data_IF_983167718043
#
_entry.id   IF_983167718043
#
_cell.length_a   1.000
_cell.length_b   1.000
_cell.length_c   1.000
_cell.angle_alpha   90.00
_cell.angle_beta   90.00
_cell.angle_gamma   90.00
#
_symmetry.space_group_name_H-M   'P 1'
#
loop_
_entity.id
_entity.type
_entity.pdbx_description
1 polymer ?
2 non-polymer ?
3 water ?
#
# COMPACT_ATOMS: atom_id res chain seq x y z
N UNK A 1 -42.90 34.48 15.55
CA UNK A 1 -43.87 35.58 15.50
C UNK A 1 -43.24 36.92 15.13
N UNK A 2 -43.11 37.80 16.11
CA UNK A 2 -42.54 39.13 15.86
C UNK A 2 -41.00 39.13 15.86
N UNK A 3 -40.45 38.36 14.93
CA UNK A 3 -39.03 38.23 14.75
C UNK A 3 -38.80 37.94 13.28
N UNK A 4 -37.60 38.23 12.78
CA UNK A 4 -37.26 37.91 11.40
C UNK A 4 -37.19 36.41 11.22
N UNK A 5 -37.35 35.94 9.99
CA UNK A 5 -37.36 34.51 9.69
C UNK A 5 -36.45 34.13 8.51
N UNK A 6 -36.15 32.84 8.40
CA UNK A 6 -35.53 32.28 7.21
C UNK A 6 -36.42 31.12 6.72
N UNK A 7 -35.84 30.10 6.09
CA UNK A 7 -36.60 28.99 5.55
C UNK A 7 -36.29 27.64 6.19
N UNK A 13 -25.31 16.70 7.19
CA UNK A 13 -25.03 17.98 6.55
C UNK A 13 -23.53 18.30 6.56
N UNK A 14 -22.85 17.96 7.65
CA UNK A 14 -21.44 18.26 7.81
C UNK A 14 -20.45 17.17 7.39
N UNK A 15 -19.47 17.57 6.59
CA UNK A 15 -18.48 16.62 6.08
C UNK A 15 -17.25 16.51 6.98
N UNK A 16 -16.71 15.30 7.08
CA UNK A 16 -15.56 15.06 7.92
C UNK A 16 -14.43 14.36 7.15
N UNK A 17 -13.20 14.81 7.39
CA UNK A 17 -12.00 14.21 6.78
C UNK A 17 -11.10 13.66 7.88
N UNK A 18 -10.77 12.39 7.77
CA UNK A 18 -9.78 11.81 8.66
C UNK A 18 -8.53 11.48 7.87
N UNK A 19 -7.45 12.22 8.13
CA UNK A 19 -6.19 11.97 7.45
C UNK A 19 -5.28 11.05 8.25
N UNK A 20 -4.62 10.14 7.56
CA UNK A 20 -3.64 9.28 8.18
C UNK A 20 -2.28 9.94 8.00
N UNK A 21 -1.28 9.52 8.79
CA UNK A 21 0.07 10.12 8.67
C UNK A 21 0.64 9.88 7.29
N UNK A 22 0.30 8.75 6.68
CA UNK A 22 0.81 8.39 5.36
C UNK A 22 0.28 9.28 4.22
N UNK A 23 -0.74 10.08 4.47
CA UNK A 23 -1.29 10.95 3.45
C UNK A 23 -2.62 10.49 2.86
N UNK A 24 -2.98 9.22 3.05
CA UNK A 24 -4.30 8.74 2.69
C UNK A 24 -5.33 9.35 3.61
N UNK A 25 -6.61 9.13 3.33
CA UNK A 25 -7.66 9.76 4.12
C UNK A 25 -9.04 9.12 3.97
N UNK A 26 -9.86 9.24 5.00
CA UNK A 26 -11.25 8.84 4.95
C UNK A 26 -12.08 10.11 4.89
N UNK A 27 -13.15 10.10 4.09
CA UNK A 27 -14.00 11.30 3.99
C UNK A 27 -15.47 10.99 3.74
N UNK A 28 -16.34 11.65 4.50
CA UNK A 28 -17.77 11.53 4.33
C UNK A 28 -18.51 12.17 5.50
N UNK A 29 -19.84 12.05 5.48
CA UNK A 29 -20.64 12.53 6.60
C UNK A 29 -20.68 11.44 7.63
N UNK A 30 -20.66 11.82 8.90
CA UNK A 30 -20.62 10.84 9.96
C UNK A 30 -22.03 10.65 10.49
N UNK A 31 -22.30 9.50 11.10
CA UNK A 31 -23.60 9.26 11.68
C UNK A 31 -23.74 9.92 13.06
N UNK A 32 -24.91 9.76 13.67
CA UNK A 32 -25.23 10.40 14.93
C UNK A 32 -24.16 10.16 16.01
N UNK A 33 -23.48 9.02 15.93
CA UNK A 33 -22.44 8.67 16.89
C UNK A 33 -21.06 9.17 16.48
N UNK A 34 -20.96 9.75 15.30
CA UNK A 34 -19.69 10.28 14.83
C UNK A 34 -18.78 9.23 14.21
N UNK A 35 -19.39 8.18 13.68
CA UNK A 35 -18.64 7.13 13.00
C UNK A 35 -18.80 7.29 11.50
N UNK A 36 -17.76 6.92 10.76
CA UNK A 36 -17.82 6.92 9.31
C UNK A 36 -18.69 5.77 8.80
N UNK A 37 -19.99 5.95 8.81
CA UNK A 37 -20.91 4.90 8.40
C UNK A 37 -21.90 5.46 7.39
N UNK A 38 -22.01 4.80 6.25
CA UNK A 38 -22.88 5.26 5.19
C UNK A 38 -22.57 4.58 3.88
N UNK A 39 -23.15 5.09 2.79
CA UNK A 39 -22.92 4.54 1.47
C UNK A 39 -22.35 5.61 0.55
N UNK A 40 -21.98 6.74 1.15
CA UNK A 40 -21.37 7.85 0.44
C UNK A 40 -20.04 8.21 1.12
N UNK A 41 -19.42 7.22 1.74
CA UNK A 41 -18.12 7.38 2.38
C UNK A 41 -17.04 7.06 1.36
N UNK A 42 -15.85 7.65 1.50
CA UNK A 42 -14.76 7.35 0.57
C UNK A 42 -13.41 7.28 1.25
N UNK A 43 -12.52 6.45 0.71
CA UNK A 43 -11.10 6.49 1.06
C UNK A 43 -10.36 7.13 -0.10
N UNK A 44 -9.49 8.07 0.23
CA UNK A 44 -8.71 8.77 -0.78
C UNK A 44 -7.22 8.48 -0.63
N UNK A 45 -6.67 7.82 -1.63
CA UNK A 45 -5.24 7.55 -1.71
C UNK A 45 -4.41 8.83 -1.56
N UNK A 46 -3.10 8.69 -1.26
CA UNK A 46 -2.25 9.84 -0.94
C UNK A 46 -2.06 10.84 -2.09
N UNK A 47 -2.51 10.50 -3.29
CA UNK A 47 -2.41 11.43 -4.40
C UNK A 47 -3.55 12.43 -4.35
N UNK A 48 -4.46 12.19 -3.42
CA UNK A 48 -5.60 13.08 -3.20
C UNK A 48 -6.48 13.21 -4.45
N UNK A 49 -6.45 12.20 -5.32
CA UNK A 49 -7.37 12.14 -6.45
C UNK A 49 -7.97 10.75 -6.61
N UNK A 50 -7.14 9.71 -6.42
CA UNK A 50 -7.63 8.34 -6.53
C UNK A 50 -8.44 7.93 -5.31
N UNK A 51 -9.63 7.38 -5.55
CA UNK A 51 -10.57 7.11 -4.45
C UNK A 51 -11.34 5.79 -4.53
N UNK A 52 -11.78 5.34 -3.36
CA UNK A 52 -12.64 4.16 -3.23
C UNK A 52 -13.90 4.63 -2.54
N UNK A 53 -14.96 4.79 -3.32
CA UNK A 53 -16.18 5.41 -2.84
C UNK A 53 -17.23 4.34 -2.76
N UNK A 54 -18.07 4.41 -1.73
CA UNK A 54 -19.10 3.40 -1.57
C UNK A 54 -19.49 3.15 -0.13
N UNK A 55 -19.68 1.88 0.20
CA UNK A 55 -20.22 1.53 1.51
C UNK A 55 -19.16 1.29 2.57
N UNK A 56 -19.31 1.95 3.70
CA UNK A 56 -18.38 1.85 4.83
C UNK A 56 -19.18 1.74 6.12
N UNK A 57 -18.75 0.85 7.00
CA UNK A 57 -19.26 0.85 8.36
C UNK A 57 -18.14 1.16 9.36
N UNK A 58 -18.26 2.31 10.02
CA UNK A 58 -17.31 2.77 11.03
C UNK A 58 -15.89 2.85 10.46
N UNK A 59 -15.78 3.35 9.24
CA UNK A 59 -14.50 3.53 8.58
C UNK A 59 -13.99 2.30 7.87
N UNK A 60 -14.64 1.17 8.10
CA UNK A 60 -14.20 -0.07 7.47
C UNK A 60 -14.88 -0.17 6.12
N UNK A 61 -14.10 -0.44 5.09
CA UNK A 61 -14.63 -0.49 3.74
C UNK A 61 -15.46 -1.76 3.52
N UNK A 62 -16.73 -1.59 3.23
CA UNK A 62 -17.55 -2.73 2.88
C UNK A 62 -17.65 -2.90 1.37
N UNK A 63 -17.93 -1.79 0.68
CA UNK A 63 -17.91 -1.82 -0.78
C UNK A 63 -17.40 -0.50 -1.34
N UNK A 64 -16.11 -0.47 -1.68
CA UNK A 64 -15.48 0.67 -2.31
C UNK A 64 -15.36 0.52 -3.82
N UNK A 65 -15.98 1.42 -4.55
CA UNK A 65 -15.88 1.42 -6.00
C UNK A 65 -14.81 2.43 -6.43
N UNK A 66 -14.01 2.06 -7.43
CA UNK A 66 -12.93 2.91 -7.91
C UNK A 66 -13.50 4.26 -8.35
N UNK A 67 -12.87 5.34 -7.92
CA UNK A 67 -13.43 6.66 -8.21
C UNK A 67 -12.38 7.76 -8.30
N UNK A 68 -12.76 8.91 -8.83
CA UNK A 68 -11.87 10.07 -8.85
C UNK A 68 -12.47 11.27 -8.13
N UNK A 69 -11.70 11.83 -7.19
CA UNK A 69 -12.08 13.07 -6.51
C UNK A 69 -11.83 14.26 -7.45
N UNK A 70 -12.91 14.80 -7.99
CA UNK A 70 -12.80 15.76 -9.09
C UNK A 70 -12.52 17.14 -8.57
N UNK A 71 -13.14 17.44 -7.44
CA UNK A 71 -12.97 18.73 -6.80
C UNK A 71 -13.54 18.70 -5.41
N UNK A 72 -13.25 19.75 -4.64
CA UNK A 72 -13.75 19.92 -3.29
C UNK A 72 -14.26 21.33 -3.13
N UNK A 73 -15.43 21.47 -2.51
CA UNK A 73 -15.99 22.78 -2.27
C UNK A 73 -16.37 22.92 -0.81
N UNK A 74 -15.59 23.72 -0.09
CA UNK A 74 -15.86 23.98 1.32
C UNK A 74 -15.87 22.66 2.09
N UNK A 75 -14.91 21.82 1.77
CA UNK A 75 -14.74 20.57 2.48
C UNK A 75 -15.59 19.43 1.97
N UNK A 76 -16.56 19.75 1.13
CA UNK A 76 -17.45 18.76 0.56
C UNK A 76 -16.86 18.21 -0.74
N UNK A 77 -16.48 16.92 -0.76
CA UNK A 77 -15.91 16.30 -1.97
C UNK A 77 -16.95 15.84 -3.01
N UNK A 78 -16.67 16.11 -4.27
CA UNK A 78 -17.48 15.55 -5.33
C UNK A 78 -16.70 14.40 -5.94
N UNK A 79 -17.28 13.20 -5.86
CA UNK A 79 -16.64 12.05 -6.48
C UNK A 79 -17.29 11.73 -7.82
N UNK A 80 -16.53 11.07 -8.67
CA UNK A 80 -17.00 10.61 -9.96
C UNK A 80 -16.49 9.19 -10.19
N UNK A 81 -17.41 8.26 -10.42
CA UNK A 81 -17.04 6.84 -10.56
C UNK A 81 -16.12 6.59 -11.77
N UNK A 82 -15.05 5.82 -11.55
CA UNK A 82 -14.26 5.34 -12.66
C UNK A 82 -15.01 4.26 -13.42
N UNK A 83 -14.69 4.08 -14.72
CA UNK A 83 -15.36 3.02 -15.47
C UNK A 83 -15.04 1.63 -14.91
N UNK A 84 -16.00 0.73 -15.02
CA UNK A 84 -15.74 -0.67 -14.75
C UNK A 84 -16.55 -1.27 -13.62
N UNK A 85 -16.12 -2.45 -13.20
CA UNK A 85 -16.78 -3.14 -12.11
C UNK A 85 -15.85 -3.36 -10.95
N UNK A 86 -14.70 -2.70 -10.98
CA UNK A 86 -13.72 -2.87 -9.91
C UNK A 86 -14.24 -2.31 -8.57
N UNK A 87 -14.49 -3.23 -7.64
CA UNK A 87 -14.91 -2.89 -6.28
C UNK A 87 -13.95 -3.53 -5.27
N UNK A 88 -13.80 -2.88 -4.13
CA UNK A 88 -12.78 -3.30 -3.17
C UNK A 88 -13.43 -3.33 -1.80
N UNK A 89 -12.99 -4.23 -0.95
CA UNK A 89 -13.53 -4.31 0.41
C UNK A 89 -12.35 -4.52 1.36
N UNK A 90 -12.58 -4.24 2.64
CA UNK A 90 -11.56 -4.45 3.66
C UNK A 90 -11.27 -5.95 3.70
N UNK A 91 -10.04 -6.33 3.40
CA UNK A 91 -9.72 -7.75 3.27
C UNK A 91 -8.40 -8.10 3.95
N UNK A 92 -8.32 -7.79 5.24
CA UNK A 92 -7.10 -7.98 6.01
C UNK A 92 -6.68 -9.44 5.98
N UNK A 93 -5.42 -9.65 5.64
CA UNK A 93 -4.83 -10.98 5.61
C UNK A 93 -4.74 -11.58 7.01
N UNK A 94 -4.53 -12.90 7.04
CA UNK A 94 -4.21 -13.62 8.27
C UNK A 94 -2.88 -14.37 8.12
N UNK A 95 -2.66 -15.33 9.01
CA UNK A 95 -1.41 -16.08 9.02
C UNK A 95 -1.36 -17.11 7.89
N UNK A 96 -2.47 -17.32 7.22
CA UNK A 96 -2.52 -18.30 6.12
C UNK A 96 -3.26 -17.78 4.89
N UNK A 97 -4.11 -16.79 5.05
CA UNK A 97 -4.80 -16.22 3.90
C UNK A 97 -4.21 -14.84 3.53
N UNK A 98 -3.61 -14.76 2.35
CA UNK A 98 -2.95 -13.56 1.91
C UNK A 98 -3.94 -12.53 1.37
N UNK A 99 -5.05 -13.00 0.82
CA UNK A 99 -6.04 -12.14 0.18
C UNK A 99 -7.24 -12.98 -0.23
N UNK A 100 -8.42 -12.35 -0.33
CA UNK A 100 -9.59 -13.03 -0.86
C UNK A 100 -9.61 -12.93 -2.38
N UNK A 101 -8.90 -11.94 -2.93
CA UNK A 101 -8.77 -11.81 -4.38
C UNK A 101 -7.34 -11.51 -4.80
N UNK A 102 -6.50 -12.52 -4.67
CA UNK A 102 -5.08 -12.44 -4.99
C UNK A 102 -4.70 -11.78 -6.32
N UNK A 103 -5.62 -11.77 -7.29
CA UNK A 103 -5.30 -11.31 -8.65
C UNK A 103 -5.95 -9.97 -8.94
N UNK A 104 -6.59 -9.42 -7.92
CA UNK A 104 -7.19 -8.10 -8.04
C UNK A 104 -6.15 -7.05 -7.66
N UNK A 105 -5.66 -6.31 -8.66
CA UNK A 105 -4.57 -5.34 -8.43
C UNK A 105 -5.05 -4.16 -7.59
N UNK A 106 -4.14 -3.51 -6.89
CA UNK A 106 -4.47 -2.22 -6.29
C UNK A 106 -4.45 -1.16 -7.39
N UNK A 107 -5.54 -0.42 -7.53
CA UNK A 107 -5.64 0.48 -8.70
C UNK A 107 -4.64 1.64 -8.62
N UNK A 108 -4.37 2.13 -7.41
CA UNK A 108 -3.40 3.22 -7.21
C UNK A 108 -2.00 2.77 -7.59
N UNK A 109 -1.59 1.60 -7.08
CA UNK A 109 -0.28 1.04 -7.38
C UNK A 109 -0.08 0.87 -8.88
N UNK A 110 -1.15 0.42 -9.58
CA UNK A 110 -1.11 0.05 -11.00
C UNK A 110 -0.76 1.23 -11.88
N UNK A 111 -1.08 2.42 -11.41
CA UNK A 111 -0.72 3.61 -12.15
C UNK A 111 0.75 3.99 -11.94
N UNK A 112 1.41 3.45 -10.92
CA UNK A 112 2.74 3.93 -10.56
C UNK A 112 3.90 2.96 -10.76
N UNK A 113 3.64 1.67 -10.59
CA UNK A 113 4.70 0.69 -10.76
C UNK A 113 4.32 -0.47 -11.69
N UNK A 114 5.33 -1.22 -12.09
CA UNK A 114 5.13 -2.45 -12.84
C UNK A 114 6.30 -3.34 -12.54
N UNK A 115 6.15 -4.62 -12.82
CA UNK A 115 7.21 -5.58 -12.57
C UNK A 115 7.91 -6.01 -13.85
N UNK A 116 9.25 -5.99 -13.80
CA UNK A 116 10.08 -6.41 -14.92
C UNK A 116 11.36 -7.06 -14.39
N UNK A 117 12.23 -7.51 -15.28
CA UNK A 117 13.47 -8.10 -14.82
C UNK A 117 14.36 -7.00 -14.27
N UNK A 118 14.94 -7.28 -13.10
CA UNK A 118 15.72 -6.29 -12.40
C UNK A 118 17.01 -5.94 -13.15
N UNK A 119 17.45 -4.70 -13.03
CA UNK A 119 18.72 -4.31 -13.62
C UNK A 119 19.91 -4.84 -12.82
N UNK A 120 19.70 -5.11 -11.53
CA UNK A 120 20.71 -5.75 -10.70
C UNK A 120 20.84 -7.21 -11.12
N UNK A 121 22.05 -7.60 -11.50
CA UNK A 121 22.28 -8.93 -12.06
C UNK A 121 21.99 -10.03 -11.05
N UNK A 122 21.27 -11.06 -11.52
CA UNK A 122 20.89 -12.19 -10.68
C UNK A 122 20.04 -11.78 -9.49
N UNK A 123 19.32 -10.67 -9.62
CA UNK A 123 18.42 -10.24 -8.55
C UNK A 123 17.03 -10.78 -8.81
N UNK A 124 16.77 -11.14 -10.05
CA UNK A 124 15.50 -11.74 -10.44
C UNK A 124 14.62 -10.68 -11.05
N UNK A 125 13.39 -10.61 -10.56
CA UNK A 125 12.51 -9.53 -10.94
C UNK A 125 12.69 -8.34 -10.00
N UNK A 126 12.40 -7.15 -10.53
CA UNK A 126 12.37 -5.96 -9.71
C UNK A 126 11.11 -5.13 -9.91
N UNK A 127 11.02 -4.03 -9.16
CA UNK A 127 9.89 -3.11 -9.24
C UNK A 127 10.35 -1.84 -9.94
N UNK A 128 9.51 -1.31 -10.82
CA UNK A 128 9.93 -0.15 -11.61
C UNK A 128 8.82 0.87 -11.60
N UNK A 129 9.18 2.13 -11.76
CA UNK A 129 8.20 3.21 -11.79
C UNK A 129 7.60 3.38 -13.20
N UNK A 130 6.35 3.84 -13.27
CA UNK A 130 5.72 4.17 -14.55
C UNK A 130 5.82 5.67 -14.82
N UNK A 131 6.23 6.40 -13.78
CA UNK A 131 6.02 7.84 -13.72
C UNK A 131 7.18 8.59 -13.06
N UNK A 132 7.51 9.75 -13.62
CA UNK A 132 8.43 10.64 -12.92
C UNK A 132 7.66 11.24 -11.76
N UNK A 133 8.16 11.09 -10.53
CA UNK A 133 7.50 11.69 -9.37
C UNK A 133 8.46 12.34 -8.38
N UNK A 134 7.88 13.21 -7.55
CA UNK A 134 8.62 13.89 -6.50
C UNK A 134 9.02 12.99 -5.34
N UNK A 135 9.87 13.52 -4.47
CA UNK A 135 10.27 12.82 -3.24
C UNK A 135 9.06 12.51 -2.38
N UNK A 136 9.17 11.49 -1.55
CA UNK A 136 8.12 11.14 -0.62
C UNK A 136 6.82 10.71 -1.23
N UNK A 137 6.90 10.11 -2.42
CA UNK A 137 5.69 9.62 -3.05
C UNK A 137 5.43 8.15 -2.72
N UNK A 138 4.26 7.85 -2.19
CA UNK A 138 3.87 6.45 -2.02
C UNK A 138 3.75 5.83 -3.40
N UNK A 139 4.47 4.75 -3.62
CA UNK A 139 4.51 4.12 -4.95
C UNK A 139 3.83 2.77 -5.00
N UNK A 140 3.95 2.01 -3.92
CA UNK A 140 3.54 0.61 -3.91
C UNK A 140 3.26 0.10 -2.50
N UNK A 141 2.56 -1.03 -2.41
CA UNK A 141 2.14 -1.59 -1.13
C UNK A 141 2.73 -2.98 -0.84
N UNK A 142 3.12 -3.17 0.41
CA UNK A 142 3.71 -4.43 0.81
C UNK A 142 2.72 -5.14 1.70
N UNK A 143 1.86 -5.92 1.08
CA UNK A 143 0.91 -6.74 1.80
C UNK A 143 1.41 -8.16 1.78
N UNK A 144 0.99 -8.96 2.76
CA UNK A 144 1.23 -10.40 2.77
C UNK A 144 0.61 -11.03 4.01
N UNK A 145 0.82 -12.34 4.22
CA UNK A 145 0.34 -12.96 5.47
C UNK A 145 1.05 -12.38 6.69
N UNK A 146 0.40 -12.53 7.84
CA UNK A 146 0.89 -11.97 9.10
C UNK A 146 1.30 -13.06 10.08
N UNK A 147 2.60 -13.32 10.16
CA UNK A 147 3.12 -14.34 11.06
C UNK A 147 4.02 -13.69 12.12
N UNK A 148 4.19 -14.36 13.27
CA UNK A 148 4.92 -13.74 14.38
C UNK A 148 6.42 -13.75 14.10
N UNK A 149 7.15 -12.91 14.83
CA UNK A 149 8.61 -12.87 14.73
C UNK A 149 9.25 -14.21 15.06
N UNK A 150 8.71 -14.91 16.06
CA UNK A 150 9.21 -16.25 16.40
C UNK A 150 9.21 -17.24 15.21
N UNK A 151 8.06 -17.40 14.54
CA UNK A 151 7.99 -18.32 13.41
C UNK A 151 9.04 -17.99 12.34
N UNK A 152 9.17 -16.72 12.02
CA UNK A 152 10.12 -16.26 11.02
C UNK A 152 11.55 -16.53 11.45
N UNK A 153 11.90 -16.04 12.63
CA UNK A 153 13.26 -16.11 13.12
C UNK A 153 13.72 -17.56 13.32
N UNK A 154 12.77 -18.46 13.54
CA UNK A 154 13.10 -19.83 13.91
C UNK A 154 13.14 -20.80 12.73
N UNK A 155 13.07 -20.27 11.51
CA UNK A 155 13.12 -21.11 10.32
C UNK A 155 14.28 -20.70 9.42
N UNK A 156 14.52 -21.49 8.37
CA UNK A 156 15.65 -21.27 7.47
C UNK A 156 15.55 -19.94 6.72
N UNK A 157 16.68 -19.42 6.27
CA UNK A 157 16.73 -18.20 5.48
C UNK A 157 16.09 -18.36 4.10
N UNK A 158 15.97 -19.61 3.64
CA UNK A 158 15.36 -19.90 2.35
C UNK A 158 13.84 -19.72 2.39
N UNK A 159 13.33 -19.34 3.56
CA UNK A 159 11.90 -19.12 3.74
C UNK A 159 11.63 -17.65 4.03
N UNK A 160 12.70 -16.89 4.20
CA UNK A 160 12.55 -15.53 4.65
C UNK A 160 12.94 -14.49 3.62
N UNK A 161 12.97 -14.90 2.36
CA UNK A 161 13.35 -14.01 1.28
C UNK A 161 12.29 -12.96 1.00
N UNK A 162 11.10 -13.16 1.56
CA UNK A 162 9.98 -12.25 1.34
C UNK A 162 9.36 -11.72 2.63
N UNK A 163 10.06 -11.89 3.76
CA UNK A 163 9.55 -11.42 5.03
C UNK A 163 9.99 -9.99 5.34
N UNK A 164 9.03 -9.19 5.79
CA UNK A 164 9.27 -7.81 6.17
C UNK A 164 8.60 -7.55 7.49
N UNK A 165 9.39 -7.21 8.50
CA UNK A 165 8.84 -6.92 9.81
C UNK A 165 7.88 -5.75 9.70
N UNK A 166 6.72 -5.86 10.34
CA UNK A 166 5.74 -4.81 10.29
C UNK A 166 5.81 -4.00 11.57
N UNK A 167 5.92 -4.70 12.68
CA UNK A 167 6.01 -4.04 13.97
C UNK A 167 6.55 -5.00 15.02
N UNK A 168 6.32 -4.66 16.29
CA UNK A 168 6.81 -5.51 17.36
C UNK A 168 6.17 -6.89 17.36
N UNK A 169 4.91 -6.98 16.94
CA UNK A 169 4.15 -8.23 17.01
C UNK A 169 4.16 -9.06 15.71
N UNK A 170 4.33 -8.41 14.56
CA UNK A 170 3.96 -9.01 13.28
C UNK A 170 5.03 -8.95 12.19
N UNK A 171 5.23 -10.07 11.50
CA UNK A 171 5.99 -10.06 10.25
C UNK A 171 5.07 -10.35 9.05
N UNK A 172 5.27 -9.60 7.97
CA UNK A 172 4.54 -9.79 6.72
C UNK A 172 5.37 -10.67 5.81
N UNK A 173 4.74 -11.65 5.19
CA UNK A 173 5.45 -12.52 4.26
C UNK A 173 4.64 -12.71 2.99
N UNK A 174 5.33 -12.99 1.90
CA UNK A 174 4.67 -13.35 0.66
C UNK A 174 5.31 -14.66 0.22
N UNK A 175 4.79 -15.77 0.77
CA UNK A 175 5.34 -17.11 0.61
C UNK A 175 4.88 -17.79 -0.68
N UNK A 176 5.56 -18.85 -1.08
CA UNK A 176 5.18 -19.66 -2.24
C UNK A 176 3.69 -20.01 -2.17
N UNK A 177 2.99 -19.96 -3.31
CA UNK A 177 3.47 -19.59 -4.64
C UNK A 177 3.32 -18.10 -4.93
N UNK A 178 3.02 -17.32 -3.89
CA UNK A 178 2.59 -15.96 -4.12
C UNK A 178 3.71 -15.04 -4.58
N UNK A 179 4.94 -15.54 -4.61
CA UNK A 179 6.06 -14.73 -5.10
C UNK A 179 6.02 -14.66 -6.63
N UNK A 180 5.07 -15.36 -7.23
CA UNK A 180 4.85 -15.29 -8.66
C UNK A 180 3.68 -14.39 -8.97
N UNK A 181 3.94 -13.42 -9.84
CA UNK A 181 2.97 -12.39 -10.17
C UNK A 181 1.68 -13.00 -10.72
N UNK A 182 1.81 -14.16 -11.35
CA UNK A 182 0.65 -14.85 -11.92
C UNK A 182 -0.23 -15.54 -10.87
N UNK A 183 0.25 -15.64 -9.63
CA UNK A 183 -0.56 -16.19 -8.55
C UNK A 183 -1.00 -15.09 -7.57
N UNK A 184 -0.21 -14.02 -7.48
CA UNK A 184 -0.55 -12.92 -6.57
C UNK A 184 -0.04 -11.58 -7.07
N UNK A 185 -0.96 -10.66 -7.36
CA UNK A 185 -0.59 -9.34 -7.85
C UNK A 185 -1.43 -8.24 -7.21
N UNK A 186 -2.04 -8.56 -6.07
CA UNK A 186 -2.86 -7.58 -5.35
C UNK A 186 -2.03 -6.41 -4.83
N UNK A 187 -0.77 -6.69 -4.53
CA UNK A 187 0.19 -5.67 -4.13
C UNK A 187 1.53 -6.14 -4.64
N UNK A 188 2.48 -5.21 -4.77
CA UNK A 188 3.74 -5.52 -5.45
C UNK A 188 5.00 -5.07 -4.71
N UNK A 189 4.83 -4.50 -3.53
CA UNK A 189 5.94 -4.05 -2.71
C UNK A 189 7.08 -5.05 -2.56
N UNK A 190 6.73 -6.33 -2.49
CA UNK A 190 7.70 -7.40 -2.32
C UNK A 190 8.59 -7.63 -3.56
N UNK A 191 8.30 -6.93 -4.66
CA UNK A 191 9.10 -7.10 -5.86
C UNK A 191 10.27 -6.09 -5.95
N UNK A 192 10.40 -5.26 -4.91
CA UNK A 192 11.50 -4.30 -4.87
C UNK A 192 12.77 -4.93 -4.31
N UNK A 193 13.84 -4.86 -5.09
CA UNK A 193 15.14 -5.41 -4.69
C UNK A 193 15.94 -4.48 -3.79
N UNK A 194 17.06 -4.97 -3.27
CA UNK A 194 17.84 -4.23 -2.27
C UNK A 194 19.02 -3.41 -2.82
N UNK A 195 19.11 -2.15 -2.38
CA UNK A 195 20.25 -1.30 -2.67
C UNK A 195 20.77 -0.66 -1.39
N UNK A 196 22.09 -0.54 -1.26
CA UNK A 196 22.67 0.23 -0.18
C UNK A 196 22.61 1.71 -0.51
N UNK A 197 22.18 2.01 -1.73
CA UNK A 197 21.93 3.39 -2.14
C UNK A 197 20.52 3.53 -2.75
N UNK A 198 19.50 3.30 -1.91
CA UNK A 198 18.10 3.18 -2.34
C UNK A 198 17.51 4.51 -2.79
N UNK A 199 16.41 4.45 -3.55
CA UNK A 199 15.64 5.65 -3.81
C UNK A 199 14.30 5.61 -3.07
N UNK A 200 14.09 4.55 -2.30
CA UNK A 200 12.88 4.45 -1.48
C UNK A 200 13.11 3.89 -0.07
N UNK A 201 12.11 4.07 0.79
CA UNK A 201 12.10 3.40 2.07
C UNK A 201 10.80 2.67 2.23
N UNK A 202 10.82 1.66 3.08
CA UNK A 202 9.59 1.11 3.63
C UNK A 202 9.03 2.14 4.59
N UNK A 203 7.71 2.24 4.65
CA UNK A 203 7.08 3.20 5.55
C UNK A 203 5.75 2.62 6.02
N UNK A 204 5.23 3.12 7.14
CA UNK A 204 3.92 2.66 7.59
C UNK A 204 2.83 3.11 6.62
N UNK A 205 1.76 2.34 6.55
CA UNK A 205 0.65 2.70 5.70
C UNK A 205 -0.65 2.05 6.18
N UNK A 206 -1.72 2.83 6.21
CA UNK A 206 -3.03 2.30 6.54
C UNK A 206 -3.88 2.14 5.29
N UNK A 207 -4.03 0.90 4.83
CA UNK A 207 -4.68 0.63 3.56
C UNK A 207 -6.09 0.14 3.83
N UNK A 208 -7.07 0.62 3.04
CA UNK A 208 -8.50 0.34 3.26
C UNK A 208 -8.85 -1.09 2.89
N UNK A 209 -8.04 -1.69 2.02
CA UNK A 209 -8.23 -3.09 1.67
C UNK A 209 -7.34 -3.98 2.52
N UNK A 210 -6.10 -3.55 2.74
CA UNK A 210 -5.09 -4.46 3.31
C UNK A 210 -4.91 -4.29 4.80
N UNK A 211 -5.43 -3.20 5.33
CA UNK A 211 -5.21 -2.90 6.73
C UNK A 211 -3.89 -2.16 6.95
N UNK A 212 -3.31 -2.32 8.15
CA UNK A 212 -2.03 -1.72 8.49
C UNK A 212 -0.93 -2.57 7.87
N UNK A 213 -0.10 -1.94 7.04
CA UNK A 213 0.94 -2.64 6.33
C UNK A 213 2.12 -1.68 6.13
N UNK A 214 3.06 -2.04 5.26
CA UNK A 214 4.12 -1.12 4.89
C UNK A 214 3.91 -0.72 3.44
N UNK A 215 4.44 0.44 3.05
CA UNK A 215 4.46 0.82 1.64
C UNK A 215 5.88 1.18 1.20
N UNK A 216 6.04 1.38 -0.10
CA UNK A 216 7.29 1.88 -0.62
C UNK A 216 7.06 3.33 -0.97
N UNK A 217 7.86 4.19 -0.36
CA UNK A 217 7.75 5.63 -0.54
C UNK A 217 9.12 6.12 -1.00
N UNK A 218 9.14 6.95 -2.04
CA UNK A 218 10.39 7.48 -2.59
C UNK A 218 11.08 8.39 -1.60
N UNK A 219 12.41 8.35 -1.62
CA UNK A 219 13.25 9.26 -0.84
C UNK A 219 13.51 10.54 -1.59
N UNK A 220 13.30 10.51 -2.90
CA UNK A 220 13.60 11.65 -3.75
C UNK A 220 12.89 11.47 -5.09
N UNK A 221 13.15 12.41 -6.00
CA UNK A 221 12.67 12.32 -7.38
C UNK A 221 13.11 11.02 -8.05
N UNK A 222 12.19 10.39 -8.75
CA UNK A 222 12.52 9.22 -9.55
C UNK A 222 11.98 9.42 -10.94
N UNK A 223 12.65 8.83 -11.91
CA UNK A 223 12.25 8.97 -13.31
C UNK A 223 11.23 7.92 -13.64
N UNK A 224 10.43 8.18 -14.67
CA UNK A 224 9.67 7.11 -15.29
C UNK A 224 10.66 6.01 -15.72
N UNK A 225 10.36 4.77 -15.30
CA UNK A 225 11.13 3.57 -15.63
C UNK A 225 12.42 3.33 -14.85
N UNK A 226 12.64 4.11 -13.81
CA UNK A 226 13.77 3.88 -12.92
C UNK A 226 13.41 2.68 -12.05
N UNK A 227 14.39 1.83 -11.75
CA UNK A 227 14.11 0.73 -10.85
C UNK A 227 13.95 1.26 -9.43
N UNK A 228 12.94 0.75 -8.72
CA UNK A 228 12.73 1.15 -7.35
C UNK A 228 13.45 0.18 -6.45
N UNK A 229 14.30 0.72 -5.59
CA UNK A 229 15.05 -0.10 -4.65
C UNK A 229 14.85 0.44 -3.25
N UNK A 230 15.24 -0.37 -2.27
CA UNK A 230 14.99 -0.08 -0.88
C UNK A 230 16.04 -0.84 -0.05
N UNK A 231 16.54 -0.21 1.01
CA UNK A 231 17.43 -0.92 1.94
C UNK A 231 16.64 -1.90 2.80
N UNK A 232 17.00 -3.18 2.72
CA UNK A 232 16.29 -4.22 3.45
C UNK A 232 16.53 -4.13 4.96
N UNK A 233 17.74 -3.71 5.33
CA UNK A 233 18.03 -3.41 6.73
C UNK A 233 18.18 -4.58 7.68
N UNK A 234 18.91 -5.61 7.23
CA UNK A 234 19.24 -6.72 8.10
C UNK A 234 20.24 -6.29 9.15
N UNK A 235 20.33 -7.04 10.24
CA UNK A 235 21.23 -6.71 11.34
C UNK A 235 22.68 -7.07 11.00
N UNK A 236 23.63 -6.38 11.63
CA UNK A 236 25.06 -6.59 11.36
C UNK A 236 25.82 -7.06 12.59
N UNK A 245 22.42 -14.56 10.35
CA UNK A 245 22.43 -13.10 10.31
C UNK A 245 21.61 -12.54 9.13
N UNK A 246 22.09 -12.78 7.91
CA UNK A 246 21.43 -12.28 6.71
C UNK A 246 21.79 -13.17 5.52
N UNK A 247 20.92 -13.22 4.49
CA UNK A 247 21.17 -14.11 3.34
C UNK A 247 22.53 -13.84 2.68
N UNK A 248 23.06 -14.85 1.99
CA UNK A 248 24.42 -14.80 1.45
C UNK A 248 24.66 -13.65 0.49
N UNK A 249 23.81 -13.55 -0.53
CA UNK A 249 23.91 -12.50 -1.53
C UNK A 249 23.98 -11.11 -0.89
N UNK A 250 23.29 -10.95 0.23
CA UNK A 250 23.27 -9.69 0.96
C UNK A 250 24.63 -9.49 1.61
N UNK A 251 25.03 -10.47 2.42
CA UNK A 251 26.33 -10.48 3.09
C UNK A 251 27.44 -10.21 2.09
N UNK A 252 27.30 -10.82 0.92
CA UNK A 252 28.26 -10.61 -0.16
C UNK A 252 28.14 -9.21 -0.76
N UNK A 253 26.93 -8.78 -1.06
CA UNK A 253 26.77 -7.44 -1.62
C UNK A 253 27.26 -6.40 -0.61
N UNK A 254 27.06 -6.68 0.67
CA UNK A 254 27.44 -5.78 1.75
C UNK A 254 28.95 -5.52 1.78
N UNK A 255 29.72 -6.59 1.82
CA UNK A 255 31.17 -6.48 1.82
C UNK A 255 31.63 -5.85 0.51
N UNK A 256 30.98 -6.22 -0.59
CA UNK A 256 31.27 -5.64 -1.89
C UNK A 256 30.54 -4.32 -2.05
N UNK A 257 30.86 -3.36 -1.20
CA UNK A 257 30.23 -2.04 -1.26
C UNK A 257 31.11 -0.93 -0.69
N UNK A 258 31.90 -1.27 0.34
CA UNK A 258 32.83 -0.30 0.93
C UNK A 258 33.70 0.38 -0.14
N UNK A 259 34.21 -0.41 -1.08
CA UNK A 259 35.03 0.11 -2.16
C UNK A 259 34.28 1.20 -2.93
#
# INVERSE_FOLDING_TARGET
GSSGSSGKDNIRHGVCWIYYPDGGSLVGEVNEDGEMTGEKIAYVYPDERTALYGKFIDGEMIEGKLATLMSTEEGRPHFELMPGNSVYHFDKSTSSCISTNALLPDPYESERVYVAESLISSAGEGLFSKVAVGPNTVMSFYNGVRITHQEVDSRDWALNGNTLSLDEETVIDVPEPYNHVSKYCASLGHKANHSFTPNCIYDMFVHPRFGPIKCIRTLRAVEADEELTVAYGYDHSPPGKSGPEAPEWYQVELKAFQATQQK
#
